data_IF_232581541745
#
_entry.id   IF_232581541745
#
_cell.length_a   1.000
_cell.length_b   1.000
_cell.length_c   1.000
_cell.angle_alpha   90.00
_cell.angle_beta   90.00
_cell.angle_gamma   90.00
#
_symmetry.space_group_name_H-M   'P 1'
#
loop_
_entity.id
_entity.type
_entity.pdbx_description
1 polymer ?
#
# COMPACT_ATOMS: atom_id res chain seq x y z
N UNK A 1 46.17 -30.85 5.21
CA UNK A 1 45.10 -31.33 4.40
C UNK A 1 43.68 -30.94 5.90
N UNK A 2 43.99 -31.03 7.05
CA UNK A 2 43.31 -30.71 7.64
C UNK A 2 43.16 -29.20 7.92
N UNK A 3 43.67 -27.64 7.36
CA UNK A 3 43.82 -26.78 7.39
C UNK A 3 42.33 -26.12 6.52
N UNK A 4 42.69 -27.11 5.30
CA UNK A 4 41.64 -26.52 3.71
C UNK A 4 40.18 -26.71 4.45
N UNK A 5 40.05 -27.98 5.29
CA UNK A 5 38.61 -28.15 5.70
C UNK A 5 38.33 -27.88 6.61
N UNK A 6 38.62 -26.95 7.35
CA UNK A 6 38.33 -25.96 8.52
C UNK A 6 37.62 -24.92 8.17
N UNK A 7 38.56 -24.35 6.83
CA UNK A 7 38.35 -22.82 5.93
C UNK A 7 37.22 -23.20 5.47
N UNK A 8 36.94 -23.92 4.71
CA UNK A 8 35.54 -24.63 4.04
C UNK A 8 34.51 -24.84 5.14
N UNK A 9 34.85 -25.25 6.38
CA UNK A 9 33.47 -24.73 7.09
C UNK A 9 33.10 -23.79 7.18
N UNK A 10 33.77 -22.72 7.70
CA UNK A 10 33.67 -21.62 7.99
C UNK A 10 33.30 -20.62 6.67
N UNK A 11 33.71 -21.03 5.56
CA UNK A 11 33.19 -20.28 4.79
C UNK A 11 31.41 -20.66 4.19
N UNK A 12 31.15 -22.38 4.51
CA UNK A 12 29.64 -22.46 4.59
C UNK A 12 28.63 -21.79 5.63
N UNK A 13 29.25 -21.84 6.42
CA UNK A 13 29.02 -21.33 7.95
C UNK A 13 28.28 -19.72 7.71
N UNK A 14 29.15 -18.50 6.97
CA UNK A 14 28.98 -17.80 6.42
C UNK A 14 28.01 -17.57 5.43
N UNK A 15 28.19 -18.30 4.36
CA UNK A 15 26.97 -18.27 3.97
C UNK A 15 25.56 -18.68 4.21
N UNK A 16 25.73 -19.32 4.90
CA UNK A 16 24.35 -19.73 5.41
C UNK A 16 24.07 -18.77 6.49
N UNK A 17 24.51 -17.78 7.06
CA UNK A 17 23.74 -16.91 7.52
C UNK A 17 23.92 -15.90 6.65
N UNK A 18 24.10 -15.29 5.42
CA UNK A 18 23.98 -14.35 4.65
C UNK A 18 22.44 -15.09 4.13
N UNK A 19 22.19 -16.50 3.50
CA UNK A 19 21.31 -16.91 2.74
C UNK A 19 20.16 -16.80 4.07
N UNK A 20 20.20 -16.85 5.17
CA UNK A 20 19.07 -16.79 6.50
C UNK A 20 19.14 -15.06 6.55
N UNK A 21 20.00 -14.31 6.23
CA UNK A 21 19.54 -13.05 6.29
C UNK A 21 18.63 -12.85 5.01
N UNK A 22 19.10 -12.73 4.07
CA UNK A 22 18.44 -12.65 2.71
C UNK A 22 16.76 -13.21 2.49
N UNK A 23 16.47 -14.01 2.99
CA UNK A 23 15.56 -14.55 3.60
C UNK A 23 14.01 -13.92 4.55
N UNK A 24 15.13 -13.12 5.44
CA UNK A 24 14.16 -12.41 6.40
C UNK A 24 14.10 -11.23 5.68
N UNK A 25 15.02 -10.76 5.25
CA UNK A 25 15.00 -9.47 4.22
C UNK A 25 13.68 -9.74 2.73
N UNK A 26 13.48 -10.59 2.19
CA UNK A 26 12.88 -10.80 1.36
C UNK A 26 11.19 -11.26 1.88
N UNK A 27 11.04 -11.89 3.05
CA UNK A 27 9.83 -12.50 3.19
C UNK A 27 9.22 -12.29 4.59
N UNK A 28 10.55 -11.76 5.72
CA UNK A 28 9.83 -11.39 6.80
C UNK A 28 8.64 -9.67 6.78
N UNK A 29 7.42 -9.52 7.02
CA UNK A 29 7.04 -8.37 6.81
C UNK A 29 7.33 -7.36 7.36
N UNK A 30 8.46 -7.32 8.42
CA UNK A 30 8.23 -6.09 9.16
C UNK A 30 9.78 -5.66 8.50
N UNK A 31 10.48 -6.38 8.00
CA UNK A 31 11.25 -5.73 6.98
C UNK A 31 11.60 -5.13 5.34
N UNK A 32 10.66 -6.67 4.97
CA UNK A 32 9.93 -5.94 3.32
C UNK A 32 9.94 -5.43 3.29
N UNK A 33 9.10 -4.58 4.14
CA UNK A 33 8.21 -3.31 3.83
C UNK A 33 8.97 -1.70 3.89
N UNK A 34 10.40 -2.23 4.48
CA UNK A 34 11.02 -1.03 5.06
C UNK A 34 11.99 -0.23 3.67
N UNK A 35 11.94 0.99 3.40
CA UNK A 35 12.36 2.19 2.80
C UNK A 35 14.43 1.50 2.19
N UNK A 36 14.86 1.64 3.80
CA UNK A 36 16.07 1.05 3.67
C UNK A 36 16.42 -0.59 3.04
N UNK A 37 15.72 -1.19 2.82
CA UNK A 37 15.66 -2.79 2.31
C UNK A 37 15.87 -3.06 1.31
N UNK A 38 17.68 -3.31 1.02
CA UNK A 38 18.38 -3.07 -0.40
C UNK A 38 17.96 -4.56 -1.51
N UNK A 39 16.61 -5.64 -0.47
CA UNK A 39 16.11 -6.49 -1.39
C UNK A 39 14.25 -5.94 -1.34
N UNK A 40 14.19 -4.89 -1.12
CA UNK A 40 12.73 -4.32 -1.52
C UNK A 40 12.58 -4.49 -2.94
N UNK A 41 12.04 -4.83 -3.48
CA UNK A 41 11.90 -4.57 -5.07
C UNK A 41 10.85 -3.52 -5.06
N UNK A 42 11.72 -1.86 -5.39
CA UNK A 42 11.04 -0.96 -5.28
C UNK A 42 11.04 -1.28 -7.41
N UNK A 43 9.41 -1.42 -7.62
CA UNK A 43 9.23 -1.05 -8.81
C UNK A 43 9.56 0.13 -9.03
N UNK A 44 10.76 0.74 -9.64
CA UNK A 44 11.53 1.94 -9.89
C UNK A 44 10.72 2.58 -11.41
N UNK A 45 10.21 3.62 -11.00
CA UNK A 45 9.39 4.26 -11.81
C UNK A 45 10.66 5.25 -12.02
N UNK A 46 11.40 5.02 -13.16
CA UNK A 46 12.06 5.77 -13.70
C UNK A 46 11.40 7.08 -14.87
N UNK A 47 11.42 8.33 -13.92
CA UNK A 47 10.89 9.43 -14.69
C UNK A 47 11.71 10.88 -13.92
N UNK A 48 12.45 10.76 -13.90
CA UNK A 48 13.08 12.42 -13.85
C UNK A 48 12.09 13.56 -13.76
N UNK A 49 12.81 14.05 -12.26
CA UNK A 49 13.16 15.40 -12.02
C UNK A 49 11.54 16.23 -12.43
N UNK A 50 10.99 16.59 -11.64
CA UNK A 50 10.01 17.33 -11.40
C UNK A 50 9.43 17.77 -9.70
N UNK A 51 10.72 18.93 -9.17
CA UNK A 51 10.43 19.78 -8.18
C UNK A 51 9.46 19.15 -7.09
N UNK A 52 10.53 18.37 -6.13
CA UNK A 52 10.01 17.70 -4.60
C UNK A 52 9.57 18.98 -3.89
N UNK A 53 8.45 19.51 -3.26
CA UNK A 53 8.14 20.13 -2.55
C UNK A 53 8.49 19.28 -1.72
N UNK A 54 8.68 19.42 -0.69
CA UNK A 54 9.55 18.44 0.94
C UNK A 54 8.73 18.71 1.96
N UNK A 55 7.81 17.54 1.80
CA UNK A 55 6.85 17.22 2.50
C UNK A 55 7.61 16.54 3.76
N UNK A 56 8.32 17.37 4.59
CA UNK A 56 9.17 16.17 5.92
C UNK A 56 8.29 15.99 6.69
N UNK A 57 8.55 14.47 6.83
CA UNK A 57 7.55 14.25 8.11
C UNK A 57 7.50 12.61 8.53
N UNK A 58 8.40 11.60 7.76
CA UNK A 58 8.49 10.20 8.54
C UNK A 58 7.31 9.15 8.22
N UNK A 59 5.88 9.31 8.74
CA UNK A 59 5.10 8.29 8.62
C UNK A 59 3.81 8.99 8.46
N UNK A 60 3.48 9.42 6.96
CA UNK A 60 1.99 10.50 6.79
C UNK A 60 1.13 9.89 6.12
N UNK A 61 0.98 8.44 5.29
CA UNK A 61 0.02 7.43 5.29
C UNK A 61 0.45 6.22 6.33
N UNK A 62 -0.92 6.38 7.29
CA UNK A 62 -0.55 4.97 7.94
C UNK A 62 -1.37 3.55 7.57
N UNK A 63 -1.28 2.76 7.40
CA UNK A 63 -1.42 1.08 6.53
C UNK A 63 -2.40 0.67 7.97
N UNK A 64 -3.85 0.79 7.90
CA UNK A 64 -4.77 0.32 8.53
C UNK A 64 -5.74 -0.92 7.91
N UNK A 65 -5.96 -1.45 9.21
CA UNK A 65 -6.67 -2.80 8.42
C UNK A 65 -8.36 -2.17 7.74
N UNK A 66 -8.57 -2.96 6.87
CA UNK A 66 -9.32 -2.40 5.96
C UNK A 66 -11.01 -3.09 7.10
N UNK A 67 -11.47 -2.00 7.39
CA UNK A 67 -13.16 -2.96 7.55
C UNK A 67 -14.22 -2.37 6.86
N UNK A 68 -13.81 -1.57 5.60
CA UNK A 68 -14.71 -1.23 4.21
C UNK A 68 -15.59 -2.19 3.85
N UNK A 69 -14.85 -3.87 3.69
CA UNK A 69 -15.51 -4.50 2.91
C UNK A 69 -15.91 -5.57 3.87
N UNK A 70 -16.10 -6.07 5.24
CA UNK A 70 -15.78 -6.73 5.95
C UNK A 70 -17.15 -8.09 5.31
N UNK A 71 -16.54 -9.68 5.01
CA UNK A 71 -16.94 -10.77 4.83
C UNK A 71 -17.29 -10.83 3.38
N UNK A 72 -16.75 -10.15 2.77
CA UNK A 72 -16.48 -10.15 0.99
C UNK A 72 -15.09 -11.14 1.07
N UNK A 73 -15.14 -11.99 0.11
CA UNK A 73 -13.88 -12.67 -0.32
C UNK A 73 -12.72 -11.57 -1.22
N UNK A 74 -11.38 -11.32 -0.93
CA UNK A 74 -10.88 -10.37 -1.67
C UNK A 74 -10.60 -10.39 -3.33
N UNK A 75 -11.20 -11.54 -3.42
CA UNK A 75 -11.00 -11.98 -4.72
C UNK A 75 -12.51 -11.17 -5.95
N UNK A 76 -13.20 -11.05 -5.01
CA UNK A 76 -14.75 -10.67 -5.34
C UNK A 76 -15.39 -9.45 -5.20
N UNK A 77 -14.20 -8.62 -4.29
CA UNK A 77 -14.47 -7.32 -3.50
C UNK A 77 -15.11 -6.11 -4.58
N UNK A 78 -14.21 -6.34 -5.42
CA UNK A 78 -14.27 -5.31 -6.95
C UNK A 78 -15.81 -5.59 -7.87
N UNK A 79 -16.63 -6.63 -7.60
CA UNK A 79 -17.90 -7.26 -7.91
C UNK A 79 -18.75 -6.81 -7.26
N UNK A 80 -18.39 -6.92 -6.04
CA UNK A 80 -19.66 -6.63 -5.08
C UNK A 80 -19.61 -5.03 -4.97
N UNK A 81 -18.99 -4.99 -5.00
CA UNK A 81 -18.22 -3.12 -4.96
C UNK A 81 -19.28 -2.39 -5.89
N UNK A 82 -18.99 -2.98 -7.25
CA UNK A 82 -19.91 -2.29 -8.44
C UNK A 82 -21.48 -2.51 -7.96
N UNK A 83 -21.78 -3.55 -7.33
CA UNK A 83 -22.99 -4.16 -7.76
C UNK A 83 -23.88 -3.52 -6.59
N UNK A 84 -23.14 -2.57 -5.45
CA UNK A 84 -23.77 -2.04 -4.01
C UNK A 84 -24.23 -0.42 -4.63
N UNK A 85 -25.31 0.19 -4.00
CA UNK A 85 -25.64 1.01 -4.43
C UNK A 85 -24.64 1.77 -3.53
N UNK A 86 -23.98 3.21 -4.29
CA UNK A 86 -22.72 3.79 -3.89
C UNK A 86 -23.08 4.78 -2.47
N UNK A 87 -24.40 5.97 -3.04
CA UNK A 87 -24.49 6.29 -1.91
C UNK A 87 -25.10 5.29 -0.69
N UNK A 88 -25.68 4.72 -0.67
CA UNK A 88 -25.90 3.87 0.82
C UNK A 88 -24.37 2.96 1.62
N UNK A 89 -23.66 2.76 0.53
CA UNK A 89 -22.22 2.08 0.62
C UNK A 89 -21.44 3.56 1.60
N UNK A 90 -21.32 4.67 1.28
CA UNK A 90 -21.08 5.89 1.62
C UNK A 90 -21.89 6.15 3.25
N UNK A 91 -22.93 5.63 2.98
CA UNK A 91 -23.68 6.29 4.38
C UNK A 91 -23.49 5.42 5.35
N UNK A 92 -23.38 4.19 4.97
CA UNK A 92 -22.71 3.09 5.71
C UNK A 92 -21.44 3.01 6.74
N UNK A 93 -20.70 3.47 5.15
CA UNK A 93 -18.97 3.33 5.69
C UNK A 93 -18.37 4.55 6.22
N UNK A 94 -19.04 5.66 6.54
CA UNK A 94 -18.93 6.95 6.60
C UNK A 94 -18.10 8.23 5.54
N UNK A 95 -18.25 7.38 4.33
CA UNK A 95 -17.38 8.29 3.29
C UNK A 95 -18.21 9.05 2.82
N UNK A 96 -17.97 10.89 3.09
CA UNK A 96 -18.72 11.70 3.05
C UNK A 96 -18.31 12.38 1.22
N UNK A 97 -16.82 12.27 0.77
CA UNK A 97 -16.57 12.25 -0.64
C UNK A 97 -15.73 10.92 -1.25
N UNK A 98 -15.94 10.38 -2.15
CA UNK A 98 -15.89 8.90 -2.82
C UNK A 98 -15.44 9.35 -4.16
N UNK A 99 -14.12 8.53 -4.70
CA UNK A 99 -13.58 8.20 -6.00
C UNK A 99 -13.54 7.01 -5.79
N UNK A 100 -13.44 6.36 -7.64
CA UNK A 100 -13.70 4.98 -7.83
C UNK A 100 -13.07 5.04 -8.99
N UNK A 101 -12.30 3.60 -9.29
CA UNK A 101 -12.26 3.30 -10.90
C UNK A 101 -11.77 1.41 -10.75
N UNK A 102 -11.22 0.77 -11.27
CA UNK A 102 -10.82 -0.48 -11.78
C UNK A 102 -10.08 -0.80 -10.67
N UNK A 103 -9.53 -0.55 -10.01
CA UNK A 103 -8.59 -1.15 -9.08
C UNK A 103 -8.38 -0.45 -7.93
N UNK A 104 -8.89 1.09 -7.41
CA UNK A 104 -8.44 1.35 -6.41
C UNK A 104 -10.06 2.55 -5.86
N UNK A 105 -10.43 2.21 -4.83
CA UNK A 105 -10.98 3.68 -4.09
C UNK A 105 -10.40 4.84 -3.59
N UNK A 106 -11.15 5.63 -3.55
CA UNK A 106 -10.22 6.91 -2.94
C UNK A 106 -11.85 7.36 -1.93
N UNK A 107 -11.43 7.95 -0.96
CA UNK A 107 -12.17 8.51 0.09
C UNK A 107 -12.24 9.47 1.17
N UNK A 108 -13.03 10.59 1.70
CA UNK A 108 -13.11 11.58 2.81
C UNK A 108 -13.71 10.53 3.30
N UNK A 109 -13.11 10.47 4.95
CA UNK A 109 -13.57 9.73 5.91
C UNK A 109 -13.60 10.81 7.22
N UNK A 110 -14.39 11.66 7.33
CA UNK A 110 -14.27 12.50 8.28
C UNK A 110 -13.13 13.55 7.64
N UNK A 111 -12.22 13.79 8.78
CA UNK A 111 -10.86 14.65 8.58
C UNK A 111 -9.43 13.75 8.15
N UNK A 112 -10.05 12.69 7.85
CA UNK A 112 -8.94 11.62 6.90
C UNK A 112 -9.46 11.50 5.70
N UNK A 113 -8.41 11.54 4.85
CA UNK A 113 -8.32 10.47 3.53
C UNK A 113 -7.87 9.08 3.22
N UNK A 114 -8.73 8.40 2.54
CA UNK A 114 -8.01 6.89 2.63
C UNK A 114 -7.78 6.14 0.98
N UNK A 115 -6.88 5.62 0.91
CA UNK A 115 -7.00 4.54 -0.87
C UNK A 115 -6.98 3.39 -0.15
N UNK A 116 -8.46 2.75 -0.51
CA UNK A 116 -8.55 1.55 -0.39
C UNK A 116 -7.91 0.74 -1.90
N UNK A 117 -7.43 -0.25 -2.43
CA UNK A 117 -7.17 -1.13 -3.42
C UNK A 117 -8.08 -2.68 -3.40
N UNK A 118 -8.85 -2.70 -4.10
CA UNK A 118 -10.08 -3.56 -4.09
C UNK A 118 -9.31 -5.15 -3.87
N UNK A 119 -9.51 -6.02 -2.96
CA UNK A 119 -9.11 -6.94 -2.34
C UNK A 119 -7.92 -7.40 -1.74
N UNK A 120 -7.42 -5.57 -1.01
CA UNK A 120 -6.45 -5.78 -0.26
C UNK A 120 -6.94 -5.62 1.27
N UNK A 121 -6.60 -7.03 2.10
CA UNK A 121 -6.59 -6.35 3.75
C UNK A 121 -5.94 -5.55 4.40
N UNK A 122 -5.73 -4.35 3.66
CA UNK A 122 -5.25 -2.93 4.28
C UNK A 122 -5.62 -1.70 3.33
N UNK A 123 -5.97 -0.66 3.70
CA UNK A 123 -5.47 0.53 3.14
C UNK A 123 -4.81 1.29 3.82
N UNK A 124 -4.67 2.82 3.01
CA UNK A 124 -3.77 3.68 3.35
C UNK A 124 -4.91 4.82 3.77
N UNK A 125 -4.36 5.60 4.77
CA UNK A 125 -4.71 6.27 5.68
C UNK A 125 -3.69 8.08 5.64
N UNK A 126 -4.55 9.18 5.17
CA UNK A 126 -4.04 10.14 5.05
C UNK A 126 -4.56 11.45 5.51
N UNK A 127 -3.98 12.52 6.19
CA UNK A 127 -4.05 13.39 6.94
C UNK A 127 -4.58 14.50 5.84
N UNK A 128 -4.19 14.57 4.82
CA UNK A 128 -5.00 15.62 3.49
C UNK A 128 -5.22 15.02 2.14
N UNK A 129 -5.90 15.70 1.69
CA UNK A 129 -6.36 15.37 0.49
C UNK A 129 -5.30 15.41 -0.45
N UNK A 130 -4.24 16.38 -0.16
CA UNK A 130 -3.15 16.75 -1.04
C UNK A 130 -2.52 15.74 -1.24
N UNK A 131 -1.85 15.14 -0.11
CA UNK A 131 -1.04 13.70 0.27
C UNK A 131 -1.61 12.38 -0.44
N UNK A 132 -3.03 12.35 -0.45
CA UNK A 132 -4.00 11.20 -0.74
C UNK A 132 -3.48 11.40 -2.64
N UNK A 133 -3.66 12.78 -2.71
CA UNK A 133 -3.47 12.67 -4.62
C UNK A 133 -2.16 13.03 -5.07
N UNK A 134 -1.55 13.08 -4.46
CA UNK A 134 0.31 12.84 -4.33
C UNK A 134 0.40 11.49 -4.52
N UNK A 135 -0.50 10.62 -3.69
CA UNK A 135 0.35 9.15 -3.67
C UNK A 135 -0.63 8.46 -5.14
N UNK A 136 -2.13 9.12 -5.15
CA UNK A 136 -2.79 8.40 -6.41
C UNK A 136 -1.85 9.08 -7.75
N UNK A 137 -1.00 10.06 -8.04
CA UNK A 137 -0.10 10.50 -9.41
C UNK A 137 0.57 9.02 -8.96
N UNK A 138 1.70 9.29 -8.07
CA UNK A 138 2.61 7.94 -8.04
C UNK A 138 1.70 6.91 -8.33
N UNK A 139 1.00 6.22 -8.11
CA UNK A 139 0.34 4.77 -8.55
C UNK A 139 -0.16 4.93 -9.77
N UNK A 140 -0.36 6.03 -10.55
CA UNK A 140 -0.45 5.79 -12.32
C UNK A 140 -2.29 6.33 -12.09
N UNK A 141 -2.40 6.63 -10.83
CA UNK A 141 -4.39 6.58 -11.00
C UNK A 141 -4.88 7.80 -10.33
N UNK A 142 -5.81 8.44 -10.95
CA UNK A 142 -6.46 9.42 -11.29
C UNK A 142 -7.56 9.71 -10.90
N UNK A 143 -8.38 9.98 -9.59
CA UNK A 143 -9.58 9.39 -9.00
C UNK A 143 -9.74 10.95 -8.15
N UNK A 144 -10.77 11.43 -8.56
CA UNK A 144 -11.91 12.78 -8.17
C UNK A 144 -12.76 12.29 -7.14
N UNK A 145 -12.67 13.04 -6.20
CA UNK A 145 -13.36 12.35 -4.52
C UNK A 145 -15.06 13.46 -4.56
N UNK A 146 -15.70 12.63 -4.97
CA UNK A 146 -17.25 13.21 -5.21
C UNK A 146 -18.24 12.94 -4.19
N UNK A 147 -19.24 13.83 -3.96
CA UNK A 147 -20.24 13.67 -2.81
C UNK A 147 -21.26 12.47 -3.19
N UNK A 148 -21.71 12.05 -2.38
CA UNK A 148 -22.93 10.98 -2.32
C UNK A 148 -23.73 11.03 -3.68
N UNK A 149 -24.07 12.94 -3.19
CA UNK A 149 -25.60 13.37 -4.27
C UNK A 149 -24.94 12.89 -6.14
N UNK A 150 -23.07 12.46 -6.68
CA UNK A 150 -23.53 12.10 -7.28
C UNK A 150 -23.17 10.85 -7.84
N UNK A 151 -23.77 10.00 -7.19
CA UNK A 151 -23.94 8.33 -7.32
C UNK A 151 -25.45 8.68 -7.56
N UNK A 152 -26.03 7.86 -8.52
CA UNK A 152 -27.55 7.48 -8.57
C UNK A 152 -27.53 5.93 -8.24
#
# INVERSE_FOLDING_TARGET
MRFIFSIIKNIIAIIAIIVIVFFALKYAPFLKDQDWNPIHNDESSLNNSANKGHLTGGQRYSVEDNDILNNVPLSQTKNMFNWIDKREFMSVTGIERMGYNDTYLAGQRGDEFIIYKFGSESMRVYKTEIEMNQDLNQLGEHIELKPASNYE
#
